data_IF_726529611356
#
_entry.id   IF_726529611356
#
_cell.length_a   1.000
_cell.length_b   1.000
_cell.length_c   1.000
_cell.angle_alpha   90.00
_cell.angle_beta   90.00
_cell.angle_gamma   90.00
#
_symmetry.space_group_name_H-M   'P 1'
#
loop_
_entity.id
_entity.type
_entity.pdbx_description
1 polymer ?
#
# COMPACT_ATOMS: atom_id res chain seq x y z
N UNK A 1 23.23 -1.92 16.98
CA UNK A 1 22.57 -2.25 16.70
C UNK A 1 22.05 -1.99 16.56
N UNK A 2 21.90 -1.63 16.59
CA UNK A 2 21.06 -1.76 16.97
C UNK A 2 19.99 -2.33 16.20
N UNK A 3 19.77 -2.33 16.96
CA UNK A 3 18.86 -3.20 17.11
C UNK A 3 17.62 -2.50 17.35
N UNK A 4 17.68 -1.19 17.40
CA UNK A 4 16.00 -0.75 17.36
C UNK A 4 15.46 -0.93 16.15
N UNK A 5 15.60 -0.36 15.24
CA UNK A 5 14.44 0.22 14.32
C UNK A 5 14.37 -1.05 13.57
N UNK A 6 13.05 -1.81 12.72
CA UNK A 6 13.36 -2.77 12.08
C UNK A 6 13.42 -2.40 11.09
N UNK A 7 13.94 -2.55 9.90
CA UNK A 7 14.30 -2.30 8.04
C UNK A 7 12.28 -2.44 7.49
N UNK A 8 12.71 -1.85 6.57
CA UNK A 8 11.21 -1.68 5.75
C UNK A 8 11.25 -3.17 5.40
N UNK A 9 11.83 -3.96 4.82
CA UNK A 9 11.81 -5.03 4.18
C UNK A 9 11.16 -5.91 5.55
N UNK A 10 11.67 -6.06 6.76
CA UNK A 10 11.30 -6.75 7.93
C UNK A 10 9.66 -6.61 7.70
N UNK A 11 9.31 -5.00 8.01
CA UNK A 11 7.63 -4.84 8.20
C UNK A 11 7.23 -5.26 7.25
N UNK A 12 7.84 -4.83 5.57
CA UNK A 12 6.94 -5.30 4.37
C UNK A 12 6.28 -7.35 4.62
N UNK A 13 7.33 -7.89 5.23
CA UNK A 13 6.90 -9.13 5.40
C UNK A 13 6.27 -9.38 6.37
N UNK A 14 6.37 -8.99 7.75
CA UNK A 14 5.54 -9.15 8.47
C UNK A 14 3.86 -8.60 8.26
N UNK A 15 3.87 -7.23 7.48
CA UNK A 15 2.68 -6.99 6.86
C UNK A 15 1.85 -7.43 5.75
N UNK A 16 2.71 -8.67 5.10
CA UNK A 16 2.21 -9.61 4.02
C UNK A 16 1.55 -10.74 4.69
N UNK A 17 2.29 -11.38 5.86
CA UNK A 17 1.85 -12.17 6.53
C UNK A 17 0.62 -11.99 7.22
N UNK A 18 0.59 -10.80 8.08
CA UNK A 18 -0.77 -10.49 8.36
C UNK A 18 -1.95 -10.43 7.45
N UNK A 19 -1.34 -9.73 6.71
CA UNK A 19 -2.56 -9.34 5.28
C UNK A 19 -3.35 -10.62 4.77
N UNK A 20 -1.95 -11.62 4.76
CA UNK A 20 -2.66 -13.28 3.98
C UNK A 20 -3.24 -13.82 5.32
N UNK A 21 -3.19 -13.33 6.16
CA UNK A 21 -4.11 -13.90 7.50
C UNK A 21 -5.77 -12.98 7.57
N UNK A 22 -5.77 -12.24 6.42
CA UNK A 22 -6.78 -11.34 6.56
C UNK A 22 -6.90 -9.65 7.73
N UNK A 23 -5.71 -10.34 8.55
CA UNK A 23 -5.45 -9.12 9.71
C UNK A 23 -5.25 -7.75 9.27
N UNK A 24 -5.92 -6.99 8.40
CA UNK A 24 -5.66 -5.66 7.89
C UNK A 24 -5.56 -4.98 8.52
N UNK A 25 -5.64 -4.65 10.09
CA UNK A 25 -5.76 -3.27 10.75
C UNK A 25 -3.98 -3.86 10.90
N UNK A 26 -3.72 -5.10 11.61
CA UNK A 26 -1.95 -5.09 11.90
C UNK A 26 -1.33 -5.21 10.41
N UNK A 27 -1.85 -5.54 9.69
CA UNK A 27 -0.98 -5.10 8.37
C UNK A 27 -0.72 -4.13 8.03
N UNK A 28 -1.63 -3.41 8.17
CA UNK A 28 -1.69 -1.74 8.17
C UNK A 28 -0.71 -0.84 9.18
N UNK A 29 -0.70 -1.44 10.26
CA UNK A 29 0.44 -1.05 11.42
C UNK A 29 2.30 -1.38 10.59
N UNK A 30 2.19 -2.39 10.27
CA UNK A 30 3.68 -3.08 9.55
C UNK A 30 4.15 -2.10 8.19
N UNK A 31 2.48 -2.17 7.38
CA UNK A 31 3.04 -1.63 6.10
C UNK A 31 3.31 0.01 6.31
N UNK A 32 2.55 0.78 7.40
CA UNK A 32 2.71 2.14 7.95
C UNK A 32 4.21 2.36 8.25
N UNK A 33 4.70 1.52 9.30
CA UNK A 33 6.14 1.11 9.63
C UNK A 33 6.74 1.76 8.90
N UNK A 34 6.69 0.54 7.78
CA UNK A 34 7.54 0.55 6.63
C UNK A 34 7.38 1.67 5.65
N UNK A 35 6.31 2.78 5.74
CA UNK A 35 6.59 3.73 5.07
C UNK A 35 7.74 5.07 5.59
N UNK A 36 7.58 4.98 7.29
CA UNK A 36 8.93 6.11 7.73
C UNK A 36 9.87 5.66 7.92
N UNK A 37 10.47 4.59 7.36
CA UNK A 37 11.78 3.40 7.47
C UNK A 37 12.42 5.00 6.21
N UNK A 38 13.76 4.92 6.52
CA UNK A 38 14.63 5.15 5.40
C UNK A 38 15.93 4.33 4.90
N UNK A 39 16.08 4.23 3.99
CA UNK A 39 16.92 3.55 3.45
C UNK A 39 18.54 3.99 3.80
N UNK A 40 19.50 2.69 4.23
CA UNK A 40 20.60 3.51 4.73
C UNK A 40 21.56 3.35 3.13
N UNK A 41 21.44 4.81 2.71
CA UNK A 41 21.93 5.09 1.79
C UNK A 41 23.22 4.62 1.06
N UNK A 42 23.83 4.67 2.08
CA UNK A 42 25.94 4.19 2.08
C UNK A 42 25.78 2.64 1.67
N UNK A 43 24.58 2.14 1.64
CA UNK A 43 25.10 0.77 1.50
C UNK A 43 24.04 0.41 0.55
N UNK A 44 23.39 1.39 0.30
CA UNK A 44 22.33 1.03 -1.34
C UNK A 44 22.30 -0.11 -1.57
N UNK A 45 23.01 -1.16 -2.01
CA UNK A 45 23.19 -1.46 -3.16
C UNK A 45 22.21 -3.18 -2.47
N UNK A 46 22.19 -2.85 -1.77
CA UNK A 46 21.15 -4.54 -0.99
C UNK A 46 19.95 -3.66 0.06
N UNK A 47 19.57 -2.55 -0.19
CA UNK A 47 18.45 -2.64 -0.04
C UNK A 47 17.15 -2.88 -0.79
N UNK A 48 16.18 -3.31 -0.22
CA UNK A 48 15.28 -3.21 -1.42
C UNK A 48 14.32 -2.16 -1.64
N UNK A 49 14.39 -1.04 -2.25
CA UNK A 49 14.00 0.33 -2.29
C UNK A 49 12.56 0.00 -2.13
N UNK A 50 11.70 -0.68 -3.05
CA UNK A 50 10.25 -1.18 -3.36
C UNK A 50 9.54 -0.87 -1.27
N UNK A 51 10.49 -1.63 -0.86
CA UNK A 51 9.58 -1.73 0.68
C UNK A 51 9.69 -0.19 1.06
N UNK A 52 10.49 0.86 0.99
CA UNK A 52 10.52 2.25 1.78
C UNK A 52 9.61 2.75 1.29
N UNK A 53 8.44 2.45 0.29
CA UNK A 53 7.62 3.60 -0.08
C UNK A 53 6.88 2.65 -1.39
N UNK A 54 6.88 2.33 -2.31
CA UNK A 54 5.91 1.43 -3.28
C UNK A 54 5.29 1.04 -3.14
N UNK A 55 6.07 -0.74 -2.51
CA UNK A 55 5.15 -1.23 -1.82
C UNK A 55 4.42 -1.24 -0.76
N UNK A 56 5.05 -0.31 0.36
CA UNK A 56 4.25 -0.28 1.40
C UNK A 56 2.66 0.79 1.12
N UNK A 57 2.96 1.53 0.17
CA UNK A 57 1.98 2.00 -0.34
C UNK A 57 0.66 0.90 -1.05
N UNK A 58 0.90 0.83 -1.91
CA UNK A 58 0.62 -0.07 -2.64
C UNK A 58 -0.36 -1.43 -1.76
N UNK A 59 0.15 -1.71 -0.80
CA UNK A 59 -0.66 -2.74 -0.22
C UNK A 59 -1.02 -1.72 1.39
N UNK A 60 -0.74 -0.85 1.37
CA UNK A 60 -1.72 0.10 2.09
C UNK A 60 -2.83 0.56 1.64
N UNK A 61 -3.07 0.56 0.17
CA UNK A 61 -3.99 0.65 -0.50
C UNK A 61 -4.77 -0.57 -0.15
N UNK A 62 -4.66 -1.62 -0.75
CA UNK A 62 -5.40 -2.89 -0.69
C UNK A 62 -5.87 -3.08 0.80
N UNK A 63 -5.11 -2.49 1.51
CA UNK A 63 -6.12 -3.03 2.89
C UNK A 63 -6.60 -1.94 3.42
N UNK A 64 -6.69 -0.95 3.02
CA UNK A 64 -7.91 0.33 3.16
C UNK A 64 -8.91 -0.37 2.79
N UNK A 65 -9.01 -0.69 1.56
CA UNK A 65 -9.80 -0.81 0.53
C UNK A 65 -10.24 -2.12 0.82
N UNK A 66 -10.02 -3.24 1.57
CA UNK A 66 -10.64 -4.32 2.55
C UNK A 66 -11.42 -4.13 3.31
N UNK A 67 -11.09 -2.96 4.11
CA UNK A 67 -11.45 -2.40 4.92
C UNK A 67 -12.88 -1.38 4.86
N UNK A 68 -12.98 -1.05 3.69
CA UNK A 68 -13.64 -0.13 3.36
C UNK A 68 -13.45 1.55 3.42
N UNK A 69 -12.51 2.00 3.55
CA UNK A 69 -12.00 2.59 3.70
C UNK A 69 -11.08 3.69 2.34
N UNK A 70 -11.93 3.34 1.56
CA UNK A 70 -12.07 3.64 -0.20
C UNK A 70 -11.09 5.31 -0.49
N UNK A 71 -11.53 6.11 0.40
CA UNK A 71 -10.48 7.25 0.17
C UNK A 71 -9.42 7.31 0.85
N UNK A 72 -9.40 6.87 1.99
CA UNK A 72 -7.26 6.13 2.58
C UNK A 72 -6.68 5.71 1.15
N UNK A 73 -7.51 4.21 0.92
CA UNK A 73 -6.74 3.60 -0.22
C UNK A 73 -6.43 4.50 -1.42
N UNK A 74 -7.66 5.22 -1.58
CA UNK A 74 -6.89 5.96 -2.88
C UNK A 74 -5.77 7.15 -3.36
N UNK A 75 -5.78 7.83 -1.28
CA UNK A 75 -4.54 8.35 -1.39
C UNK A 75 -3.38 7.44 -1.70
N UNK A 76 -3.41 6.20 -0.68
CA UNK A 76 -2.01 5.74 -1.03
C UNK A 76 -1.46 5.23 -2.59
N UNK A 77 -2.90 4.64 -2.90
CA UNK A 77 -2.58 4.58 -4.23
C UNK A 77 -2.12 5.42 -5.56
N UNK A 78 -2.56 6.68 -4.99
CA UNK A 78 -1.71 7.86 -5.74
C UNK A 78 -0.61 8.58 -4.97
N UNK A 79 0.22 8.10 -3.80
CA UNK A 79 1.00 8.33 -3.14
C UNK A 79 2.23 7.22 -3.85
N UNK A 80 1.96 5.63 -4.24
CA UNK A 80 2.52 4.95 -4.99
C UNK A 80 2.87 5.43 -6.51
N UNK A 81 1.95 5.95 -6.91
CA UNK A 81 1.75 6.29 -8.16
C UNK A 81 3.23 7.70 -8.40
N UNK A 82 3.02 8.62 -7.16
CA UNK A 82 4.32 9.32 -7.39
C UNK A 82 5.77 8.80 -7.54
N UNK A 83 5.43 7.17 -6.55
CA UNK A 83 7.05 6.67 -6.73
C UNK A 83 7.36 6.05 -8.35
N UNK A 84 6.16 5.37 -8.68
CA UNK A 84 6.16 4.43 -10.12
C UNK A 84 5.30 5.03 -11.10
N UNK A 85 5.13 6.37 -11.88
CA UNK A 85 3.79 7.23 -12.57
C UNK A 85 3.68 6.06 -13.60
N UNK A 86 4.33 5.29 -13.89
CA UNK A 86 3.59 4.03 -15.05
C UNK A 86 3.20 2.85 -14.82
N UNK A 87 2.94 2.02 -13.28
CA UNK A 87 3.12 1.04 -12.87
C UNK A 87 1.02 0.71 -13.14
N UNK A 88 1.12 -0.06 -13.97
CA UNK A 88 -0.07 -0.51 -14.20
C UNK A 88 -1.16 -0.95 -12.98
N UNK A 89 -0.80 -1.37 -11.76
CA UNK A 89 -1.73 -1.45 -11.23
C UNK A 89 -1.98 -0.49 -10.18
N UNK A 90 -0.97 0.89 -10.24
CA UNK A 90 -1.76 2.41 -9.57
C UNK A 90 -2.53 2.77 -10.44
N UNK A 91 -2.04 2.39 -12.15
CA UNK A 91 -3.31 2.81 -13.28
C UNK A 91 -4.85 2.29 -12.82
N UNK A 92 -4.79 1.11 -12.78
CA UNK A 92 -5.50 -0.10 -12.40
C UNK A 92 -6.57 0.10 -11.15
N UNK A 93 -5.86 0.44 -10.31
CA UNK A 93 -6.68 1.19 -9.13
C UNK A 93 -7.23 2.10 -8.80
N UNK A 94 -6.48 3.37 -9.97
CA UNK A 94 -6.92 4.65 -9.78
C UNK A 94 -7.94 4.39 -10.40
N UNK A 95 -8.48 3.94 -11.92
CA UNK A 95 -9.78 3.36 -12.42
C UNK A 95 -10.78 3.23 -11.70
N UNK A 96 -10.75 2.04 -11.06
CA UNK A 96 -11.16 1.06 -9.57
C UNK A 96 -11.92 2.65 -9.23
N UNK A 97 -11.33 3.14 -8.56
CA UNK A 97 -11.71 4.02 -7.18
C UNK A 97 -12.63 5.37 -8.09
N UNK A 98 -12.06 5.43 -9.20
CA UNK A 98 -12.90 6.58 -9.77
C UNK A 98 -14.19 6.15 -10.22
N UNK A 99 -13.95 4.87 -10.56
CA UNK A 99 -15.30 4.19 -11.06
C UNK A 99 -16.73 4.33 -9.45
N UNK A 100 -15.83 4.12 -8.43
CA UNK A 100 -16.60 3.92 -6.74
C UNK A 100 -16.53 5.38 -6.05
N UNK A 101 -16.26 6.19 -6.77
CA UNK A 101 -16.45 7.64 -6.23
C UNK A 101 -17.40 8.51 -7.57
N UNK A 102 -17.99 8.06 -8.41
CA UNK A 102 -18.42 8.32 -9.74
C UNK A 102 -19.98 7.84 -8.96
N UNK A 103 -20.41 6.69 -8.55
CA UNK A 103 -21.08 5.69 -8.10
C UNK A 103 -21.64 4.82 -9.39
N UNK A 104 -20.38 4.70 -10.38
CA UNK A 104 -20.79 3.62 -11.24
C UNK A 104 -21.06 2.60 -10.82
N UNK A 105 -20.54 1.84 -9.88
CA UNK A 105 -20.59 0.76 -9.59
C UNK A 105 -21.95 0.22 -8.91
N UNK A 106 -22.27 0.95 -7.90
CA UNK A 106 -23.52 1.10 -7.25
C UNK A 106 -24.33 0.79 -8.41
N UNK A 107 -24.85 1.53 -9.39
CA UNK A 107 -25.48 1.90 -10.01
C UNK A 107 -25.72 0.71 -10.80
N UNK A 108 -24.92 0.19 -11.61
CA UNK A 108 -24.69 -0.97 -12.17
C UNK A 108 -25.76 -2.23 -11.72
N UNK A 109 -25.26 -2.32 -10.83
CA UNK A 109 -25.96 -3.44 -10.24
C UNK A 109 -27.00 -3.61 -9.82
N UNK A 110 -28.09 -2.53 -9.03
CA UNK A 110 -29.04 -2.37 -9.13
C UNK A 110 -29.67 -1.96 -10.15
N UNK A 111 -29.41 -2.27 -11.31
CA UNK A 111 -30.37 -1.62 -12.46
C UNK A 111 -30.53 -3.15 -12.54
N UNK A 112 -30.24 -3.71 -12.43
CA UNK A 112 -30.67 -4.49 -13.01
C UNK A 112 -31.52 -5.87 -12.53
#
# INVERSE_FOLDING_TARGET
MEYGEPRAEFCCDLGSHFYDRGDYHTAIFWYELATTRTPKGENGGFEQPDCYGYRPFLQLCVCYDRLGEHEKAALYNEKAGILKPDDPAVAFNRSYFARLRTGAEKEEPNEV
#
